data_IF_779961098797
#
_entry.id   IF_779961098797
#
_cell.length_a   1.000
_cell.length_b   1.000
_cell.length_c   1.000
_cell.angle_alpha   90.00
_cell.angle_beta   90.00
_cell.angle_gamma   90.00
#
_symmetry.space_group_name_H-M   'P 1'
#
loop_
_entity.id
_entity.type
_entity.pdbx_description
1 polymer ?
#
# COMPACT_ATOMS: atom_id res chain seq x y z
N UNK A 1 19.52 1.92 5.63
CA UNK A 1 18.57 1.32 6.40
C UNK A 1 19.40 1.48 7.79
N UNK A 2 18.36 1.41 8.98
CA UNK A 2 19.15 1.53 10.26
C UNK A 2 19.42 0.00 10.65
N UNK A 3 20.15 -0.54 11.96
CA UNK A 3 20.83 -1.42 12.39
C UNK A 3 19.15 -2.48 12.91
N UNK A 4 18.56 -1.70 13.77
CA UNK A 4 17.10 -1.46 13.88
C UNK A 4 16.16 -2.31 12.94
N UNK A 5 16.14 -1.28 12.08
CA UNK A 5 14.89 -1.68 10.87
C UNK A 5 15.48 -2.98 9.99
N UNK A 6 16.84 -3.26 10.25
CA UNK A 6 17.15 -4.40 10.00
C UNK A 6 16.72 -5.58 10.46
N UNK A 7 17.12 -5.92 11.66
CA UNK A 7 16.89 -6.75 12.48
C UNK A 7 15.50 -7.36 12.29
N UNK A 8 14.19 -5.89 12.48
CA UNK A 8 12.82 -6.28 11.98
C UNK A 8 12.68 -7.08 10.77
N UNK A 9 13.17 -6.52 9.87
CA UNK A 9 13.12 -7.13 8.77
C UNK A 9 13.31 -8.56 8.68
N UNK A 10 14.65 -8.93 9.20
CA UNK A 10 15.37 -10.22 8.96
C UNK A 10 14.45 -11.02 9.82
N UNK A 11 13.87 -10.70 11.18
CA UNK A 11 13.06 -11.35 11.86
C UNK A 11 11.44 -12.14 11.12
N UNK A 12 11.28 -11.02 10.31
CA UNK A 12 9.88 -11.34 9.48
C UNK A 12 10.08 -12.23 8.06
N UNK A 13 11.51 -12.28 8.45
CA UNK A 13 11.96 -13.28 7.12
C UNK A 13 12.24 -14.78 7.77
N UNK A 14 12.87 -14.21 8.57
CA UNK A 14 13.08 -15.61 9.37
C UNK A 14 11.83 -16.71 10.00
N UNK A 15 11.39 -16.01 10.06
CA UNK A 15 9.57 -16.15 10.59
C UNK A 15 8.41 -16.75 9.61
N UNK A 16 8.69 -16.43 8.71
CA UNK A 16 8.54 -16.81 7.04
C UNK A 16 7.25 -15.46 7.23
N UNK A 17 6.99 -14.74 7.61
CA UNK A 17 5.79 -13.47 7.04
C UNK A 17 6.11 -13.04 5.97
N UNK A 18 7.66 -12.65 5.51
CA UNK A 18 8.28 -11.91 4.51
C UNK A 18 9.33 -12.54 3.66
N UNK A 19 8.41 -12.89 2.16
CA UNK A 19 8.88 -14.63 1.84
C UNK A 19 9.12 -14.06 0.19
N UNK A 20 8.63 -12.96 -0.15
CA UNK A 20 8.75 -12.97 -2.00
C UNK A 20 9.63 -12.22 -2.02
N UNK A 21 11.13 -11.78 -2.55
CA UNK A 21 12.33 -11.18 -2.57
C UNK A 21 11.86 -9.48 -3.16
N UNK A 22 10.54 -9.06 -4.43
CA UNK A 22 10.43 -7.79 -4.35
C UNK A 22 9.91 -7.32 -2.98
N UNK A 23 9.13 -8.31 -2.49
CA UNK A 23 8.46 -7.43 -0.88
C UNK A 23 9.65 -6.95 0.03
N UNK A 24 10.65 -8.48 -0.28
CA UNK A 24 12.00 -7.72 0.92
C UNK A 24 12.31 -6.49 0.33
N UNK A 25 12.96 -6.55 -1.05
CA UNK A 25 13.36 -5.50 -1.39
C UNK A 25 12.53 -4.22 -1.10
N UNK A 26 11.37 -4.33 -1.00
CA UNK A 26 10.18 -3.01 -1.01
C UNK A 26 10.33 -2.05 0.21
N UNK A 27 10.49 -3.77 1.81
CA UNK A 27 10.64 -3.33 3.25
C UNK A 27 11.76 -2.72 3.40
N UNK A 28 13.34 -3.06 2.25
CA UNK A 28 14.75 -2.56 2.35
C UNK A 28 14.82 -0.94 1.96
N UNK A 29 13.86 -0.56 0.77
CA UNK A 29 13.99 0.75 -0.16
C UNK A 29 13.43 1.77 0.75
N UNK A 30 11.76 1.10 1.49
CA UNK A 30 10.98 1.89 2.13
C UNK A 30 11.23 2.19 3.11
N UNK A 31 11.89 3.16 3.99
CA UNK A 31 11.61 3.19 5.31
C UNK A 31 11.02 3.45 6.20
N UNK A 32 10.17 2.93 7.31
CA UNK A 32 8.52 3.25 7.73
C UNK A 32 8.70 4.62 8.57
N UNK A 33 9.95 4.56 9.31
CA UNK A 33 10.03 5.69 10.08
C UNK A 33 9.70 7.19 9.45
N UNK A 34 9.64 7.01 7.77
CA UNK A 34 9.22 8.44 7.14
C UNK A 34 7.83 8.46 7.10
N UNK A 35 7.32 7.62 7.38
CA UNK A 35 5.83 7.29 7.43
C UNK A 35 4.85 7.78 8.74
N UNK A 36 6.00 7.76 9.73
CA UNK A 36 5.52 7.93 11.35
C UNK A 36 5.51 9.20 11.73
N UNK A 37 4.55 10.26 12.53
CA UNK A 37 4.85 11.31 13.39
C UNK A 37 6.28 11.26 13.73
N UNK A 38 6.66 12.50 14.32
CA UNK A 38 8.24 12.63 14.84
C UNK A 38 8.11 12.65 16.21
N UNK A 39 6.89 12.47 16.62
CA UNK A 39 7.04 11.92 18.06
C UNK A 39 7.09 10.56 18.35
N UNK A 40 6.35 9.43 17.40
CA UNK A 40 6.81 8.26 17.77
C UNK A 40 7.84 7.38 16.59
N UNK A 41 8.69 8.26 16.30
CA UNK A 41 9.26 7.82 15.47
C UNK A 41 10.60 6.84 16.13
N UNK A 42 10.57 6.34 17.69
CA UNK A 42 11.23 6.15 18.41
C UNK A 42 10.82 4.36 18.44
N UNK A 43 9.53 4.38 17.80
CA UNK A 43 8.88 3.03 18.08
C UNK A 43 8.54 2.84 16.45
N UNK A 44 9.12 2.96 15.49
CA UNK A 44 9.32 3.08 13.94
C UNK A 44 9.42 1.66 13.86
N UNK A 45 10.24 1.45 14.07
CA UNK A 45 10.91 -0.22 13.44
C UNK A 45 10.59 -1.28 14.59
N UNK A 46 9.23 -1.12 15.92
CA UNK A 46 8.79 -2.02 16.59
C UNK A 46 8.13 -2.51 15.65
N UNK A 47 7.68 -4.25 16.03
CA UNK A 47 6.60 -5.12 15.17
C UNK A 47 5.66 -4.78 15.65
N UNK A 48 4.54 -3.16 16.03
CA UNK A 48 3.55 -3.15 16.61
C UNK A 48 3.12 -1.42 15.45
N UNK A 49 1.68 -1.51 15.71
CA UNK A 49 0.97 -0.44 15.00
C UNK A 49 1.54 0.85 15.64
N UNK A 50 1.21 1.86 15.06
CA UNK A 50 1.75 3.16 15.59
C UNK A 50 0.47 4.27 15.43
N UNK A 51 0.19 5.25 16.33
CA UNK A 51 -0.25 6.36 16.23
C UNK A 51 -0.42 6.87 14.98
N UNK A 52 -0.79 7.91 14.34
CA UNK A 52 -0.42 8.60 12.93
C UNK A 52 -1.51 9.82 13.18
N UNK A 53 -2.66 10.05 14.40
CA UNK A 53 -3.60 11.31 14.53
C UNK A 53 -4.35 10.38 13.87
N UNK A 54 -5.76 11.31 14.73
CA UNK A 54 -6.89 11.36 13.86
C UNK A 54 -7.97 9.83 14.36
N UNK A 55 -7.39 9.35 15.45
CA UNK A 55 -7.65 7.80 15.55
C UNK A 55 -7.48 6.96 14.82
N UNK A 56 -5.97 7.59 14.52
CA UNK A 56 -5.46 6.00 13.25
C UNK A 56 -4.33 5.53 13.54
N UNK A 57 -3.92 4.48 12.69
CA UNK A 57 -2.47 3.91 12.88
C UNK A 57 -2.25 3.86 11.77
N UNK A 58 -0.74 3.60 11.47
CA UNK A 58 -0.13 2.94 10.26
C UNK A 58 0.17 1.58 11.25
N UNK A 59 -0.10 0.41 10.27
CA UNK A 59 -0.32 -0.82 10.37
C UNK A 59 0.73 -1.54 10.99
N UNK A 60 0.90 -2.41 11.58
CA UNK A 60 1.89 -3.70 11.95
C UNK A 60 2.68 -3.73 11.20
N UNK A 61 4.04 -3.98 11.04
CA UNK A 61 5.06 -4.61 10.23
C UNK A 61 4.59 -5.46 9.31
N UNK A 62 4.54 -7.04 10.45
CA UNK A 62 4.25 -7.91 10.43
C UNK A 62 3.14 -8.23 9.44
N UNK A 63 1.62 -7.36 9.76
CA UNK A 63 0.18 -7.38 9.06
C UNK A 63 0.50 -7.36 7.60
N UNK A 64 0.76 -6.13 7.13
CA UNK A 64 1.41 -5.01 6.02
C UNK A 64 2.36 -6.20 5.38
N UNK A 65 3.05 -6.98 5.63
CA UNK A 65 4.48 -8.13 4.81
C UNK A 65 2.91 -9.14 4.57
N UNK A 66 2.54 -9.68 5.61
CA UNK A 66 1.21 -10.65 5.60
C UNK A 66 0.22 -10.32 4.55
N UNK A 67 -0.20 -9.42 4.65
CA UNK A 67 -1.31 -9.06 3.33
C UNK A 67 -0.84 -8.28 1.75
N UNK A 68 0.66 -8.09 1.93
CA UNK A 68 1.49 -8.18 0.77
C UNK A 68 1.58 -9.29 0.33
N UNK A 69 2.27 -10.31 0.87
CA UNK A 69 2.23 -11.78 0.62
C UNK A 69 1.29 -12.44 -0.08
N UNK A 70 0.11 -12.15 0.38
CA UNK A 70 -1.51 -12.05 0.30
C UNK A 70 -1.78 -12.15 -1.02
N UNK A 71 -1.53 -10.59 -1.19
CA UNK A 71 -1.99 -9.85 -2.54
C UNK A 71 -0.92 -10.21 -3.48
N UNK A 72 -0.10 -10.48 -3.62
CA UNK A 72 0.89 -11.25 -4.63
C UNK A 72 1.37 -10.55 -5.85
N UNK A 73 1.35 -8.23 -5.36
CA UNK A 73 1.57 -8.05 -6.37
C UNK A 73 2.75 -7.92 -7.59
N UNK A 74 2.68 -7.50 -8.47
CA UNK A 74 3.64 -7.94 -9.60
C UNK A 74 3.51 -6.35 -10.49
N UNK A 75 4.80 -5.67 -11.43
CA UNK A 75 5.37 -5.24 -12.14
C UNK A 75 4.68 -4.61 -12.83
N UNK A 76 4.26 -3.60 -12.97
CA UNK A 76 3.32 -3.00 -14.20
C UNK A 76 1.36 -3.01 -13.92
N UNK A 77 1.07 -3.97 -12.45
CA UNK A 77 -0.14 -3.84 -12.33
C UNK A 77 -0.68 -2.47 -11.38
N UNK A 78 -2.06 -2.01 -11.76
CA UNK A 78 -2.30 -1.05 -11.45
C UNK A 78 -3.13 -1.43 -9.68
N UNK A 79 -3.13 -0.89 -8.79
CA UNK A 79 -3.98 -1.36 -7.69
C UNK A 79 -4.38 -0.19 -6.63
N UNK A 80 -5.60 -0.31 -6.36
CA UNK A 80 -6.32 0.32 -5.57
C UNK A 80 -5.77 0.05 -3.71
N UNK A 81 -5.45 1.38 -3.29
CA UNK A 81 -5.08 1.36 -1.52
C UNK A 81 -6.25 1.69 -0.90
N UNK A 82 -6.78 1.36 -0.11
CA UNK A 82 -7.63 2.24 0.11
C UNK A 82 -7.75 1.86 2.12
N UNK A 83 -7.81 3.21 1.94
CA UNK A 83 -7.73 3.69 3.70
C UNK A 83 -5.73 4.04 3.91
N UNK A 84 -5.57 5.00 2.95
CA UNK A 84 -3.79 5.20 2.32
C UNK A 84 -3.39 5.72 3.77
N UNK A 85 -3.68 6.53 4.73
CA UNK A 85 -3.16 6.61 5.92
C UNK A 85 -2.41 7.14 6.19
N UNK A 86 -1.07 6.60 6.67
CA UNK A 86 0.47 7.31 6.17
C UNK A 86 0.92 7.06 5.12
N UNK A 87 0.79 6.56 4.41
CA UNK A 87 1.39 6.28 2.53
C UNK A 87 2.32 5.07 2.48
N UNK A 88 2.71 4.48 4.03
CA UNK A 88 3.56 3.71 4.27
C UNK A 88 3.30 2.23 2.85
N UNK A 89 2.15 1.87 2.81
CA UNK A 89 1.79 0.49 2.45
C UNK A 89 1.85 0.87 0.52
N UNK A 90 1.27 2.43 0.32
CA UNK A 90 1.20 2.97 -1.13
C UNK A 90 2.66 2.98 -1.87
N UNK A 91 3.39 3.41 -1.00
CA UNK A 91 5.08 3.39 -1.78
C UNK A 91 5.59 1.69 -1.78
N UNK A 92 5.08 1.08 -0.84
CA UNK A 92 5.93 -0.44 -1.11
C UNK A 92 5.17 -0.94 -2.00
N UNK A 93 3.95 -0.73 -2.26
CA UNK A 93 3.04 -1.19 -3.69
C UNK A 93 4.02 -0.19 -4.71
N UNK A 94 3.92 0.81 -4.72
CA UNK A 94 4.51 1.63 -5.84
C UNK A 94 6.21 1.14 -6.40
N UNK A 95 7.04 0.84 -5.21
CA UNK A 95 8.19 0.02 -5.32
C UNK A 95 8.03 -1.13 -6.31
N UNK A 96 7.59 -2.07 -5.51
CA UNK A 96 7.16 -3.92 -6.02
C UNK A 96 6.43 -3.36 -7.88
N UNK A 97 5.47 -2.95 -7.75
CA UNK A 97 5.04 -2.73 -9.09
C UNK A 97 6.18 -1.61 -10.16
N UNK A 98 6.69 -1.06 -9.80
CA UNK A 98 7.75 -0.01 -10.68
C UNK A 98 8.51 -1.16 -11.20
N UNK A 99 8.93 -1.10 -12.57
CA UNK A 99 9.72 -1.62 -13.55
C UNK A 99 11.46 -1.25 -12.95
N UNK A 100 11.94 -0.16 -12.72
CA UNK A 100 12.77 1.00 -12.97
C UNK A 100 12.93 0.67 -10.96
N UNK A 101 14.02 0.53 -10.78
CA UNK A 101 14.73 0.54 -9.22
C UNK A 101 15.04 1.86 -9.03
N UNK A 102 14.53 3.04 -9.44
CA UNK A 102 14.79 4.86 -9.41
C UNK A 102 13.83 5.07 -8.34
N UNK A 103 13.70 4.25 -7.23
CA UNK A 103 13.31 4.80 -5.58
C UNK A 103 14.34 5.32 -5.09
N UNK A 104 14.71 6.66 -5.20
CA UNK A 104 15.88 7.46 -4.35
C UNK A 104 14.84 8.06 -2.64
N UNK A 105 15.31 7.33 -2.17
CA UNK A 105 14.94 8.41 -0.79
C UNK A 105 15.96 9.45 -0.26
N UNK A 106 14.91 10.55 -0.85
CA UNK A 106 15.18 12.25 -0.37
C UNK A 106 15.62 12.65 -1.47
N UNK A 107 15.36 12.31 -3.01
CA UNK A 107 15.26 12.99 -4.37
C UNK A 107 14.20 13.63 -3.85
N UNK A 108 13.99 14.80 -3.65
CA UNK A 108 13.29 16.17 -3.55
C UNK A 108 13.81 16.73 -5.00
N UNK A 109 15.27 16.28 -4.97
CA UNK A 109 15.63 17.47 -6.13
C UNK A 109 14.97 17.08 -7.63
N UNK A 110 13.88 17.98 -7.92
CA UNK A 110 13.82 18.01 -9.53
C UNK A 110 14.86 18.43 -10.31
N UNK A 111 16.05 18.74 -9.92
CA UNK A 111 17.52 19.06 -10.84
C UNK A 111 18.27 18.23 -11.26
N UNK A 112 18.19 17.36 -10.71
CA UNK A 112 19.04 16.24 -11.63
C UNK A 112 18.03 14.97 -12.19
N UNK A 113 17.27 15.50 -12.77
CA UNK A 113 16.32 14.22 -14.02
C UNK A 113 17.37 14.35 -14.90
N UNK A 114 18.44 13.66 -15.25
CA UNK A 114 18.68 12.88 -15.99
C UNK A 114 17.43 12.39 -17.19
N UNK A 115 17.73 13.69 -18.18
CA UNK A 115 16.67 13.86 -19.13
C UNK A 115 16.86 12.22 -20.03
N UNK A 116 15.81 11.23 -20.17
CA UNK A 116 15.71 10.21 -20.53
C UNK A 116 16.43 10.70 -21.97
N UNK A 117 17.87 9.97 -22.01
CA UNK A 117 18.47 9.56 -23.21
C UNK A 117 16.94 8.93 -24.48
N UNK A 118 16.93 10.23 -25.35
CA UNK A 118 15.97 10.27 -26.15
C UNK A 118 16.01 8.72 -27.04
N UNK A 119 15.04 7.94 -26.52
CA UNK A 119 15.39 6.61 -27.08
C UNK A 119 14.19 5.45 -26.51
N UNK A 120 14.02 5.53 -25.31
CA UNK A 120 12.45 4.83 -24.96
C UNK A 120 11.58 5.25 -24.16
N UNK A 121 10.80 6.08 -24.94
CA UNK A 121 9.41 6.58 -24.65
C UNK A 121 8.75 5.89 -23.27
N UNK A 122 9.29 5.56 -22.45
CA UNK A 122 8.49 5.08 -21.26
C UNK A 122 7.98 5.64 -20.29
N UNK A 123 6.61 5.94 -20.94
CA UNK A 123 5.23 6.81 -20.35
C UNK A 123 5.16 5.94 -19.18
N UNK A 124 5.55 7.15 -18.11
CA UNK A 124 5.77 6.39 -16.26
C UNK A 124 4.23 6.32 -16.35
N UNK A 125 3.08 5.48 -15.87
CA UNK A 125 2.37 4.68 -15.98
C UNK A 125 1.72 4.92 -14.36
N UNK A 126 1.03 5.30 -14.22
CA UNK A 126 -0.14 5.04 -12.52
C UNK A 126 -0.26 4.41 -12.66
N UNK A 127 0.37 3.57 -11.19
CA UNK A 127 0.46 2.05 -10.75
C UNK A 127 0.02 1.86 -9.45
N UNK A 128 -0.30 3.09 -8.62
CA UNK A 128 -1.31 3.02 -7.29
C UNK A 128 -2.07 4.07 -7.02
N UNK A 129 -3.54 3.84 -7.03
CA UNK A 129 -4.51 4.79 -6.40
C UNK A 129 -4.52 4.72 -4.87
N UNK A 130 -4.26 5.70 -4.14
CA UNK A 130 -4.42 5.96 -2.58
C UNK A 130 -5.82 6.53 -2.55
N UNK A 131 -6.80 6.05 -1.25
CA UNK A 131 -8.16 6.56 -1.60
C UNK A 131 -7.53 6.82 0.27
N UNK A 132 -8.14 7.82 0.70
CA UNK A 132 -8.02 8.35 2.05
C UNK A 132 -9.09 9.67 2.93
N UNK A 133 -9.87 9.42 3.08
CA UNK A 133 -11.16 9.89 3.97
C UNK A 133 -11.07 11.19 4.62
N UNK A 134 -9.57 11.38 5.68
CA UNK A 134 -9.38 12.40 6.56
C UNK A 134 -8.70 13.23 5.72
N UNK A 135 -8.56 14.16 5.34
CA UNK A 135 -7.86 15.43 4.47
C UNK A 135 -6.72 15.60 5.41
N UNK A 136 -6.46 15.20 6.30
CA UNK A 136 -5.10 15.65 7.36
C UNK A 136 -4.25 14.68 7.04
N UNK A 137 -4.64 13.52 6.88
CA UNK A 137 -3.70 12.02 6.93
C UNK A 137 -3.87 11.81 5.59
N UNK A 138 -4.49 12.39 4.43
CA UNK A 138 -4.31 12.44 3.05
C UNK A 138 -3.02 13.50 2.73
N UNK A 139 -2.98 14.16 2.90
CA UNK A 139 -1.85 14.96 3.15
C UNK A 139 -0.68 14.96 4.03
N UNK A 140 -0.54 13.92 5.13
CA UNK A 140 0.11 13.55 5.42
C UNK A 140 0.97 12.39 4.75
N UNK A 141 0.30 11.45 4.15
CA UNK A 141 0.81 10.70 3.10
C UNK A 141 0.77 10.47 1.52
N UNK A 142 1.04 12.25 1.37
CA UNK A 142 1.26 12.95 -0.04
C UNK A 142 2.95 13.42 0.42
N UNK A 143 2.84 13.95 1.37
CA UNK A 143 4.17 14.30 1.75
C UNK A 143 5.00 12.94 2.21
N UNK A 144 4.84 12.37 2.76
CA UNK A 144 5.99 11.20 3.02
C UNK A 144 6.14 10.32 1.62
N UNK A 145 5.14 9.89 0.98
CA UNK A 145 5.10 9.50 -0.48
C UNK A 145 5.67 10.75 -1.55
N UNK A 146 5.86 11.53 -1.33
CA UNK A 146 6.97 12.95 -2.28
C UNK A 146 8.38 12.58 -1.48
N UNK A 147 8.47 12.02 -0.63
CA UNK A 147 10.19 11.84 -0.08
C UNK A 147 10.70 10.43 -1.05
N UNK A 148 9.77 10.24 -1.85
CA UNK A 148 10.59 8.79 -2.95
C UNK A 148 10.37 9.23 -4.40
N UNK A 149 10.09 10.59 -4.27
CA UNK A 149 9.25 11.03 -5.49
C UNK A 149 7.85 10.43 -6.47
N UNK A 150 7.32 9.49 -5.81
CA UNK A 150 6.27 8.84 -6.83
C UNK A 150 5.05 9.41 -6.56
N UNK A 151 4.65 10.82 -6.28
CA UNK A 151 3.72 11.79 -6.68
C UNK A 151 4.26 12.24 -7.84
N UNK A 152 5.06 12.62 -7.66
CA UNK A 152 5.36 13.37 -8.83
C UNK A 152 6.03 12.80 -10.13
N UNK A 153 6.25 11.65 -9.76
CA UNK A 153 6.66 10.71 -11.08
C UNK A 153 5.39 10.64 -11.72
N UNK A 154 3.87 10.76 -11.17
CA UNK A 154 2.69 10.44 -11.21
C UNK A 154 2.48 8.82 -11.19
N UNK A 155 3.45 7.72 -10.03
CA UNK A 155 3.27 6.61 -10.00
C UNK A 155 2.43 6.40 -9.24
N UNK A 156 1.67 7.33 -7.83
CA UNK A 156 0.65 7.37 -7.13
C UNK A 156 0.16 8.34 -7.00
N UNK A 157 -1.10 8.28 -7.26
CA UNK A 157 -2.46 9.07 -6.94
C UNK A 157 -2.89 9.03 -5.67
N UNK A 158 -2.92 10.37 -4.67
CA UNK A 158 -3.58 10.29 -3.46
C UNK A 158 -4.90 10.96 -3.76
N UNK A 159 -6.15 10.44 -3.69
CA UNK A 159 -7.68 10.96 -3.73
C UNK A 159 -7.85 10.90 -1.99
N UNK A 160 -8.74 12.32 -2.05
CA UNK A 160 -9.71 12.35 -0.72
C UNK A 160 -10.94 11.39 -1.42
N UNK A 161 -11.45 10.92 -0.41
CA UNK A 161 -12.68 9.95 -0.77
C UNK A 161 -13.27 9.03 0.13
N UNK A 162 -14.64 8.25 0.21
CA UNK A 162 -14.67 7.28 0.72
C UNK A 162 -14.47 6.18 0.23
N UNK A 163 -13.39 5.33 0.69
CA UNK A 163 -12.70 4.36 0.56
C UNK A 163 -14.01 3.11 0.08
N UNK A 164 -14.96 2.90 0.63
CA UNK A 164 -16.15 2.32 0.55
C UNK A 164 -16.37 2.15 -1.24
N UNK A 165 -16.46 3.15 -1.42
CA UNK A 165 -16.73 3.36 -2.86
C UNK A 165 -15.60 2.79 -4.04
N UNK A 166 -14.61 2.81 -3.34
CA UNK A 166 -13.26 2.46 -4.47
C UNK A 166 -13.22 4.28 -5.48
N UNK A 167 -12.87 3.93 -6.48
CA UNK A 167 -12.71 4.86 -7.28
C UNK A 167 -12.79 4.31 -8.51
N UNK A 168 -14.04 4.73 -9.10
CA UNK A 168 -14.82 4.43 -10.40
C UNK A 168 -13.93 5.04 -11.61
N UNK A 169 -13.12 6.10 -11.32
CA UNK A 169 -12.78 6.76 -12.64
C UNK A 169 -11.13 6.10 -12.91
N UNK A 170 -10.22 5.33 -12.14
CA UNK A 170 -9.26 5.02 -12.24
C UNK A 170 -8.90 3.20 -12.41
N UNK A 171 -10.33 2.60 -12.22
CA UNK A 171 -10.92 1.54 -12.33
C UNK A 171 -10.63 1.20 -13.91
N UNK A 172 -10.60 -0.37 -14.23
CA UNK A 172 -10.27 -1.16 -13.37
C UNK A 172 -9.33 -1.44 -12.55
N UNK A 173 -8.79 -2.43 -11.51
CA UNK A 173 -7.59 -2.10 -11.16
C UNK A 173 -7.05 -4.04 -11.26
N UNK A 174 -6.05 -4.36 -11.20
CA UNK A 174 -5.22 -5.76 -11.45
C UNK A 174 -5.89 -6.50 -10.27
N UNK A 175 -5.03 -5.62 -8.52
CA UNK A 175 -5.68 -5.64 -7.46
C UNK A 175 -6.55 -4.67 -7.08
N UNK A 176 -6.68 -4.61 -5.22
CA UNK A 176 -7.49 -3.93 -4.38
C UNK A 176 -6.62 -4.67 -3.21
N UNK A 177 -6.18 -3.72 -2.39
CA UNK A 177 -5.31 -3.64 -0.87
C UNK A 177 -6.23 -2.48 0.05
N UNK A 178 -6.85 -3.23 0.77
CA UNK A 178 -7.55 -2.06 2.17
C UNK A 178 -7.12 -2.31 3.31
N UNK A 179 -6.46 -0.89 4.11
CA UNK A 179 -5.94 -0.98 5.08
C UNK A 179 -6.75 -0.73 6.49
N UNK A 180 -8.46 -0.48 6.21
CA UNK A 180 -9.62 -0.56 7.17
C UNK A 180 -10.33 -1.84 7.06
N UNK A 181 -11.04 -2.19 7.83
CA UNK A 181 -11.74 -3.21 8.57
C UNK A 181 -13.21 -3.32 7.66
N UNK A 182 -14.10 -3.90 6.50
CA UNK A 182 -14.95 -3.59 6.05
C UNK A 182 -15.98 -4.18 7.39
N UNK A 183 -17.53 -3.74 7.79
CA UNK A 183 -18.37 -4.83 8.52
C UNK A 183 -19.25 -5.46 8.07
N UNK A 184 -19.14 -6.92 7.93
CA UNK A 184 -19.69 -7.79 7.61
C UNK A 184 -19.50 -8.43 6.24
N UNK A 185 -19.10 -7.79 5.05
CA UNK A 185 -18.11 -7.95 3.90
C UNK A 185 -17.78 -7.12 3.36
N UNK A 186 -16.81 -7.23 2.29
CA UNK A 186 -16.35 -6.49 1.48
C UNK A 186 -17.05 -5.16 0.56
N UNK A 187 -16.97 -3.77 0.43
CA UNK A 187 -17.84 -3.31 -0.33
C UNK A 187 -18.14 -3.86 -1.66
N UNK A 188 -19.22 -3.78 -2.18
CA UNK A 188 -19.71 -4.17 -3.50
C UNK A 188 -18.97 -3.49 -4.85
N UNK A 189 -18.50 -2.41 -4.59
CA UNK A 189 -18.22 -1.61 -5.37
C UNK A 189 -16.66 -1.86 -5.83
N UNK A 190 -15.48 -2.53 -5.11
CA UNK A 190 -14.48 -3.53 -5.13
C UNK A 190 -14.54 -4.39 -5.82
N UNK A 191 -15.51 -5.26 -5.69
CA UNK A 191 -15.92 -6.44 -6.55
C UNK A 191 -15.63 -6.11 -7.96
N UNK A 192 -16.72 -4.80 -8.28
CA UNK A 192 -17.29 -4.20 -10.00
C UNK A 192 -15.72 -3.45 -10.46
N UNK A 193 -14.92 -3.25 -9.54
CA UNK A 193 -14.01 -2.17 -10.21
C UNK A 193 -12.38 -3.14 -10.30
N UNK A 194 -12.44 -4.53 -9.65
CA UNK A 194 -11.45 -5.51 -9.49
C UNK A 194 -11.66 -6.26 -11.37
N UNK A 195 -10.47 -6.03 -12.16
CA UNK A 195 -10.28 -7.14 -13.11
C UNK A 195 -11.18 -8.87 -12.94
N UNK A 196 -11.60 -9.27 -13.90
CA UNK A 196 -11.44 -10.89 -13.76
C UNK A 196 -9.85 -11.04 -14.03
N UNK A 197 -9.84 -12.06 -13.20
CA UNK A 197 -8.05 -12.36 -13.11
C UNK A 197 -7.30 -11.78 -11.60
N UNK A 198 -8.37 -10.62 -11.27
CA UNK A 198 -7.64 -9.78 -10.53
C UNK A 198 -8.51 -10.49 -9.10
N UNK A 199 -7.40 -9.61 -8.06
CA UNK A 199 -7.35 -9.89 -6.29
C UNK A 199 -7.78 -8.91 -5.38
N UNK A 200 -8.68 -9.43 -4.59
CA UNK A 200 -9.03 -8.04 -3.31
C UNK A 200 -8.44 -9.23 -2.10
N UNK A 201 -7.84 -7.66 -1.58
CA UNK A 201 -7.02 -8.48 0.11
C UNK A 201 -7.66 -7.70 1.31
N UNK A 202 -8.30 -7.94 1.61
CA UNK A 202 -9.09 -6.93 2.96
C UNK A 202 -9.11 -6.95 4.26
N UNK A 203 -9.22 -6.44 4.83
CA UNK A 203 -9.87 -6.52 6.63
C UNK A 203 -11.16 -7.01 6.59
N UNK A 204 -12.25 -8.01 7.12
CA UNK A 204 -13.20 -8.12 7.34
C UNK A 204 -13.37 -8.59 8.83
N UNK A 205 -14.16 -8.13 9.69
CA UNK A 205 -14.28 -8.24 11.10
C UNK A 205 -12.88 -8.31 11.26
N UNK A 206 -12.63 -9.91 12.05
CA UNK A 206 -11.26 -10.16 12.63
C UNK A 206 -10.27 -11.16 11.66
N UNK A 207 -11.11 -11.15 10.28
CA UNK A 207 -9.49 -11.59 9.41
C UNK A 207 -9.41 -10.86 8.21
N UNK A 208 -8.43 -11.14 7.87
CA UNK A 208 -7.98 -10.92 6.52
C UNK A 208 -8.47 -11.78 5.20
N UNK A 209 -9.50 -11.03 4.64
CA UNK A 209 -9.94 -11.81 3.45
C UNK A 209 -9.35 -11.36 1.85
N UNK A 210 -9.36 -12.73 1.68
CA UNK A 210 -8.32 -13.26 0.13
C UNK A 210 -9.55 -13.41 -0.81
N UNK A 211 -9.85 -12.30 -1.86
CA UNK A 211 -10.61 -12.38 -2.80
C UNK A 211 -9.91 -13.26 -4.43
N UNK A 212 -9.93 -13.80 -5.08
CA UNK A 212 -10.11 -14.30 -6.11
C UNK A 212 -11.17 -14.04 -7.68
N UNK A 213 -11.05 -13.18 -8.26
CA UNK A 213 -12.52 -13.24 -9.25
C UNK A 213 -12.08 -13.41 -10.14
N UNK A 214 -12.55 -15.02 -10.54
CA UNK A 214 -12.91 -15.76 -11.34
C UNK A 214 -13.51 -15.33 -12.53
N UNK A 215 -15.06 -14.95 -12.43
CA UNK A 215 -15.54 -14.06 -13.40
C UNK A 215 -16.38 -13.09 -13.15
N UNK A 216 -17.31 -12.40 -13.73
CA UNK A 216 -18.46 -11.68 -13.45
C UNK A 216 -19.05 -11.93 -12.11
N UNK A 217 -18.72 -12.63 -11.76
CA UNK A 217 -19.89 -13.42 -10.39
C UNK A 217 -19.34 -14.67 -9.74
N UNK A 218 -18.23 -14.86 -10.26
CA UNK A 218 -17.64 -16.32 -9.83
C UNK A 218 -16.02 -15.49 -8.69
N UNK A 219 -16.02 -16.02 -7.81
CA UNK A 219 -14.72 -15.65 -7.19
C UNK A 219 -14.36 -17.15 -6.22
N UNK A 220 -13.17 -17.31 -5.74
CA UNK A 220 -12.63 -18.27 -4.74
C UNK A 220 -12.27 -16.81 -3.56
N UNK A 221 -12.91 -17.42 -2.10
CA UNK A 221 -12.48 -16.66 -1.26
C UNK A 221 -12.07 -17.81 -0.05
N UNK A 222 -11.14 -16.91 0.86
CA UNK A 222 -10.53 -16.86 1.77
C UNK A 222 -10.58 -16.31 2.66
N UNK A 223 -10.42 -17.17 4.31
CA UNK A 223 -10.35 -16.00 5.02
C UNK A 223 -9.20 -16.55 5.97
N UNK A 224 -8.27 -15.41 6.73
CA UNK A 224 -7.08 -15.75 7.62
C UNK A 224 -7.39 -14.93 8.83
N UNK A 225 -7.93 -15.58 9.95
CA UNK A 225 -8.00 -15.39 11.25
C UNK A 225 -7.26 -14.55 11.85
N UNK A 226 -7.20 -13.88 13.34
CA UNK A 226 -6.22 -13.53 14.10
C UNK A 226 -5.72 -12.05 13.91
N UNK A 227 -6.23 -11.16 13.07
CA UNK A 227 -5.93 -9.66 13.40
C UNK A 227 -7.39 -8.97 13.73
N UNK A 228 -6.62 -7.65 13.71
CA UNK A 228 -7.32 -6.48 14.02
C UNK A 228 -7.16 -4.92 13.87
N UNK A 229 -8.22 -4.25 12.98
CA UNK A 229 -7.95 -3.10 12.43
C UNK A 229 -8.65 -2.29 12.21
N UNK A 230 -8.30 -0.77 12.21
CA UNK A 230 -9.58 0.35 12.34
C UNK A 230 -10.75 0.29 11.49
N UNK A 231 -11.84 0.48 11.91
CA UNK A 231 -12.99 0.27 11.02
C UNK A 231 -12.97 1.20 9.60
N UNK A 232 -13.55 0.72 8.52
CA UNK A 232 -13.34 1.23 7.36
C UNK A 232 -15.53 1.99 7.47
N UNK A 233 -15.46 3.32 7.49
CA UNK A 233 -16.24 4.44 7.61
C UNK A 233 -16.40 4.81 6.80
N UNK A 234 -17.90 4.29 6.03
CA UNK A 234 -18.90 4.71 5.38
C UNK A 234 -19.51 6.08 5.19
N UNK A 235 -19.27 7.14 4.24
CA UNK A 235 -19.74 8.45 4.18
C UNK A 235 -19.66 8.88 3.22
#
# INVERSE_FOLDING_TARGET
MTEEYRKLVQTLIKDGYLKTSAIIEAFTAVDRADFVPDEHKDGAYTNAPLPIGHGQTISQPLTVAFMLELLEPNPGEKILDVGAGSGWTATLLAFILSKTKQFNRGTSDVQNIDTPNAGTSDVQKLLVVGIERIPELKNFAEKNISKYGCIEKGIVKLIRGDGSRGYKREAPYDKILAGAASDGDIPPAWRNQVKIGGRIVAPVGASVRVIDKLGKNNYNVKDYFGFSFVPLVRG
#
